data_IF_589678388074
#
_entry.id   IF_589678388074
#
_cell.length_a   1.000
_cell.length_b   1.000
_cell.length_c   1.000
_cell.angle_alpha   90.00
_cell.angle_beta   90.00
_cell.angle_gamma   90.00
#
_symmetry.space_group_name_H-M   'P 1'
#
loop_
_entity.id
_entity.type
_entity.pdbx_description
1 polymer ?
#
# COMPACT_ATOMS: atom_id res chain seq x y z
N UNK A 1 -4.46 10.88 22.99
CA UNK A 1 -4.93 11.04 21.82
C UNK A 1 -5.18 9.46 20.75
N UNK A 2 -5.68 9.13 20.10
CA UNK A 2 -5.31 7.75 19.15
C UNK A 2 -5.07 8.02 17.80
N UNK A 3 -4.01 7.07 17.97
CA UNK A 3 -3.27 6.74 16.15
C UNK A 3 -4.52 6.10 15.45
N UNK A 4 -5.49 6.82 14.40
CA UNK A 4 -6.13 6.10 13.41
C UNK A 4 -5.09 5.83 12.48
N UNK A 5 -5.88 4.44 11.73
CA UNK A 5 -5.04 4.06 10.60
C UNK A 5 -5.58 3.56 9.28
N UNK A 6 -5.23 3.86 8.33
CA UNK A 6 -5.67 3.35 6.80
C UNK A 6 -4.63 2.04 6.17
N UNK A 7 -5.74 1.16 6.24
CA UNK A 7 -5.15 0.02 5.68
C UNK A 7 -5.80 -0.48 3.70
N UNK A 8 -5.08 -1.07 3.21
CA UNK A 8 -5.78 -1.47 1.98
C UNK A 8 -5.90 -3.18 3.11
N UNK A 9 -6.89 -3.59 2.12
CA UNK A 9 -7.98 -4.91 2.15
C UNK A 9 -7.57 -5.90 1.86
N UNK A 10 -6.69 -5.77 0.34
CA UNK A 10 -6.61 -6.68 -1.12
C UNK A 10 -5.21 -6.41 -1.06
N UNK A 11 -4.89 -7.08 -2.34
CA UNK A 11 -3.73 -7.32 -3.13
C UNK A 11 -3.12 -5.89 -3.56
N UNK A 12 -3.08 -4.45 -2.79
CA UNK A 12 -3.10 -3.28 -3.43
C UNK A 12 -3.83 -2.72 -4.08
N UNK A 13 -3.27 -1.53 -4.49
CA UNK A 13 -3.99 -0.36 -5.32
C UNK A 13 -5.53 -0.34 -5.12
N UNK A 14 -5.82 0.05 -4.03
CA UNK A 14 -7.49 -0.13 -3.49
C UNK A 14 -7.62 1.81 -3.59
N UNK A 15 -6.59 2.08 -3.59
CA UNK A 15 -6.72 4.13 -3.67
C UNK A 15 -6.82 4.48 -2.61
N UNK A 16 -5.94 4.26 -1.63
CA UNK A 16 -5.14 4.62 -0.25
C UNK A 16 -5.36 5.88 -0.49
N UNK A 17 -4.51 6.35 -1.27
CA UNK A 17 -3.83 8.17 -1.14
C UNK A 17 -4.90 9.14 -1.37
N UNK A 18 -5.66 8.63 -2.37
CA UNK A 18 -7.18 9.52 -2.46
C UNK A 18 -7.83 9.97 -0.71
N UNK A 19 -7.74 8.34 -0.37
CA UNK A 19 -8.76 8.11 1.36
C UNK A 19 -8.08 8.69 2.37
N UNK A 20 -6.03 8.75 1.65
CA UNK A 20 -5.69 9.70 3.06
C UNK A 20 -6.06 11.32 3.00
N UNK A 21 -5.98 11.33 1.98
CA UNK A 21 -5.92 12.71 1.41
C UNK A 21 -7.69 13.42 2.18
N UNK A 22 -8.68 12.68 1.71
CA UNK A 22 -9.69 12.83 2.45
C UNK A 22 -9.69 12.99 3.80
N UNK A 23 -8.93 11.91 4.77
CA UNK A 23 -8.83 12.03 5.92
C UNK A 23 -8.02 13.22 6.81
N UNK A 24 -6.85 13.86 5.66
CA UNK A 24 -6.04 14.15 6.02
C UNK A 24 -6.02 15.67 7.10
N UNK A 25 -7.46 15.95 6.47
CA UNK A 25 -8.06 17.49 6.58
C UNK A 25 -8.12 17.45 8.31
N UNK A 26 -8.42 16.30 9.05
CA UNK A 26 -8.91 15.77 10.11
C UNK A 26 -7.84 15.83 10.92
N UNK A 27 -6.56 15.27 10.54
CA UNK A 27 -5.55 15.07 11.18
C UNK A 27 -4.68 16.08 11.07
N UNK A 28 -3.56 16.69 11.55
CA UNK A 28 -2.50 17.67 11.93
C UNK A 28 -1.15 16.86 11.56
N UNK A 29 -1.39 15.47 11.55
CA UNK A 29 0.04 14.60 11.09
C UNK A 29 -0.84 13.12 10.50
N UNK A 30 0.39 13.06 9.41
CA UNK A 30 0.18 11.60 8.42
C UNK A 30 1.55 10.84 8.51
N UNK A 31 1.58 9.36 8.74
CA UNK A 31 2.55 9.29 9.19
C UNK A 31 2.55 7.37 8.17
N UNK A 32 3.61 7.80 7.60
CA UNK A 32 4.15 5.94 6.72
C UNK A 32 4.60 4.92 7.22
N UNK A 33 4.15 4.11 7.21
CA UNK A 33 4.62 3.09 8.80
C UNK A 33 5.68 1.92 8.26
N UNK A 34 5.37 1.51 6.52
CA UNK A 34 6.08 0.46 6.06
C UNK A 34 6.22 0.52 4.74
N UNK A 35 6.80 -0.18 3.67
CA UNK A 35 6.81 0.00 2.35
C UNK A 35 7.84 0.66 1.96
N UNK A 36 7.82 1.09 1.11
CA UNK A 36 9.08 2.33 -0.05
C UNK A 36 8.41 2.35 -1.49
N UNK A 37 9.31 3.04 -2.08
CA UNK A 37 9.21 3.38 -3.65
C UNK A 37 8.47 1.97 -4.57
N UNK A 38 8.08 1.33 -3.94
CA UNK A 38 7.56 0.15 -4.88
C UNK A 38 6.01 1.02 -4.91
N UNK A 39 5.15 1.64 -3.56
CA UNK A 39 4.30 2.08 -3.97
C UNK A 39 3.83 3.46 -4.68
N UNK A 40 2.70 3.72 -5.17
CA UNK A 40 2.23 4.64 -5.79
C UNK A 40 0.67 4.97 -5.27
N UNK A 41 0.69 6.15 -4.52
CA UNK A 41 -0.44 6.49 -4.15
C UNK A 41 -0.69 8.21 -4.88
N UNK A 42 -2.07 7.68 -5.67
CA UNK A 42 -1.93 8.82 -6.44
C UNK A 42 -3.43 9.87 -5.86
N UNK A 43 -2.78 10.72 -5.79
CA UNK A 43 -4.24 11.90 -5.51
C UNK A 43 -4.71 13.00 -6.99
N UNK A 44 -5.69 13.58 -6.69
CA UNK A 44 -6.43 13.83 -7.89
C UNK A 44 -7.42 15.03 -6.88
N UNK A 45 -6.89 16.35 -6.85
CA UNK A 45 -7.54 17.51 -6.51
C UNK A 45 -7.07 18.65 -7.39
N UNK A 46 -7.77 19.51 -7.57
CA UNK A 46 -7.53 21.21 -7.93
C UNK A 46 -7.07 21.20 -9.70
N UNK A 47 -7.71 19.83 -10.01
CA UNK A 47 -7.14 19.13 -11.77
C UNK A 47 -5.89 19.00 -11.70
N UNK A 48 -4.72 18.86 -10.87
CA UNK A 48 -3.42 18.03 -10.17
C UNK A 48 -3.95 16.54 -10.19
N UNK A 49 -2.74 15.95 -10.89
CA UNK A 49 -3.00 14.41 -10.64
C UNK A 49 -1.46 14.37 -10.11
N UNK A 50 -1.08 13.55 -8.55
CA UNK A 50 0.64 13.43 -8.20
C UNK A 50 0.27 11.91 -8.01
N UNK A 51 1.86 11.69 -7.87
CA UNK A 51 1.79 10.05 -7.70
C UNK A 51 3.07 10.33 -6.77
N UNK A 52 2.97 10.14 -4.97
CA UNK A 52 3.64 9.87 -3.98
C UNK A 52 3.86 8.42 -3.52
N UNK A 53 5.69 7.95 -3.43
CA UNK A 53 6.12 6.98 -3.41
C UNK A 53 5.99 6.65 -1.79
N UNK A 54 7.28 7.19 -1.04
CA UNK A 54 7.52 7.09 -0.02
C UNK A 54 6.81 8.17 0.86
N UNK A 55 6.93 9.65 0.44
CA UNK A 55 6.36 10.31 1.27
C UNK A 55 4.53 10.65 1.27
N UNK A 56 4.49 10.54 2.43
CA UNK A 56 2.65 10.71 2.95
C UNK A 56 1.87 11.72 2.53
N UNK A 57 0.73 10.99 2.16
CA UNK A 57 -0.14 11.96 0.84
C UNK A 57 -0.80 12.96 2.13
N UNK A 58 -0.01 13.35 2.92
CA UNK A 58 -0.91 14.55 3.57
C UNK A 58 -0.26 15.59 3.55
N UNK A 59 1.41 15.12 2.48
CA UNK A 59 1.97 16.42 2.17
C UNK A 59 1.67 17.68 1.73
N UNK A 60 0.56 17.28 1.44
CA UNK A 60 -0.12 18.47 0.53
C UNK A 60 -1.48 19.20 1.19
N UNK A 61 -1.21 18.94 2.38
CA UNK A 61 -2.91 19.78 3.07
C UNK A 61 -1.83 20.75 3.91
N UNK A 62 -2.52 21.55 4.06
CA UNK A 62 -1.72 23.07 4.85
C UNK A 62 -1.57 22.68 6.70
N UNK A 63 -0.01 23.31 6.68
CA UNK A 63 0.06 22.80 8.46
C UNK A 63 0.10 21.26 8.57
N UNK A 64 0.22 20.28 7.73
CA UNK A 64 0.14 19.26 8.28
C UNK A 64 1.53 18.72 8.34
N UNK A 65 1.98 17.77 9.48
CA UNK A 65 3.28 17.27 9.67
C UNK A 65 2.82 15.95 9.00
N UNK A 66 4.47 15.78 8.39
CA UNK A 66 4.17 14.09 7.61
C UNK A 66 5.37 13.45 8.25
N UNK A 67 5.26 12.02 8.33
CA UNK A 67 6.06 10.96 9.12
C UNK A 67 6.62 10.52 8.37
N UNK A 68 7.81 9.83 8.00
CA UNK A 68 8.54 8.80 7.56
C UNK A 68 8.74 7.78 8.65
N UNK A 69 8.25 6.72 8.82
CA UNK A 69 8.42 6.00 9.87
C UNK A 69 9.75 4.75 10.02
N UNK A 70 10.25 4.53 10.96
CA UNK A 70 10.84 3.26 10.96
C UNK A 70 10.75 1.70 10.47
N UNK A 71 9.83 1.39 9.81
CA UNK A 71 9.57 0.75 8.85
C UNK A 71 9.32 0.95 7.40
N UNK A 72 9.53 1.88 7.36
CA UNK A 72 10.15 2.45 5.97
C UNK A 72 10.78 1.71 5.71
N UNK A 73 11.61 1.76 4.35
CA UNK A 73 12.67 1.71 3.30
C UNK A 73 13.09 2.51 2.31
N UNK A 74 13.92 3.40 2.56
CA UNK A 74 13.67 4.98 2.03
C UNK A 74 15.03 4.64 0.82
N UNK A 75 14.28 4.65 -0.81
CA UNK A 75 14.91 5.07 -1.62
C UNK A 75 15.25 6.33 -1.75
N UNK A 76 16.85 7.10 -1.68
CA UNK A 76 16.69 8.45 -1.31
C UNK A 76 17.17 8.93 -2.78
N UNK A 77 17.36 8.31 -3.82
CA UNK A 77 17.02 8.90 -5.17
C UNK A 77 15.75 9.09 -5.25
N UNK A 78 15.35 8.50 -5.49
CA UNK A 78 13.25 8.39 -5.57
C UNK A 78 12.93 9.62 -4.84
N UNK A 79 13.21 9.40 -3.55
CA UNK A 79 12.88 10.45 -2.25
C UNK A 79 13.39 12.12 -2.80
N UNK A 80 14.55 11.98 -3.37
CA UNK A 80 14.78 13.41 -3.53
C UNK A 80 13.86 14.18 -4.96
N UNK A 81 13.58 13.21 -5.81
CA UNK A 81 12.78 13.27 -7.14
C UNK A 81 11.38 13.50 -6.60
N UNK A 82 11.00 13.03 -5.52
CA UNK A 82 9.54 13.05 -4.97
C UNK A 82 9.78 14.72 -4.52
N UNK A 83 10.23 15.21 -3.70
CA UNK A 83 10.52 16.25 -3.07
C UNK A 83 10.34 17.85 -3.91
N UNK A 84 11.47 16.79 -5.36
CA UNK A 84 11.73 18.02 -6.49
C UNK A 84 10.34 18.53 -6.90
N UNK A 85 9.55 17.71 -7.25
CA UNK A 85 8.04 17.52 -8.10
C UNK A 85 7.10 18.42 -6.88
N UNK A 86 6.83 18.20 -5.50
CA UNK A 86 6.37 18.64 -4.49
C UNK A 86 6.64 20.30 -4.85
N UNK A 87 8.06 20.35 -4.49
CA UNK A 87 8.75 22.08 -4.07
C UNK A 87 7.78 22.76 -5.38
N UNK A 88 7.86 21.75 -6.74
CA UNK A 88 7.30 22.67 -7.65
C UNK A 88 6.00 22.79 -7.78
N UNK A 89 4.85 22.65 -6.72
CA UNK A 89 3.88 23.09 -6.21
C UNK A 89 3.89 24.01 -5.40
N UNK A 90 4.93 24.19 -4.93
CA UNK A 90 5.30 25.83 -3.90
C UNK A 90 5.50 25.17 -2.60
N UNK A 91 5.21 23.85 -2.35
CA UNK A 91 5.48 23.29 -1.04
C UNK A 91 6.92 22.92 -0.71
N UNK A 92 7.38 23.71 0.76
CA UNK A 92 8.56 23.10 1.18
C UNK A 92 8.72 21.58 1.89
N UNK A 93 9.33 20.55 1.22
CA UNK A 93 9.02 19.32 2.19
C UNK A 93 9.90 19.62 2.96
N UNK A 94 11.24 19.95 3.34
CA UNK A 94 12.10 19.76 4.43
C UNK A 94 11.34 20.40 5.74
N UNK A 95 10.76 21.52 5.59
CA UNK A 95 9.56 21.85 6.66
C UNK A 95 8.61 21.29 6.91
N UNK A 96 7.88 20.19 6.58
CA UNK A 96 7.00 19.46 6.27
C UNK A 96 7.32 17.85 7.00
N UNK A 97 8.53 17.77 6.41
CA UNK A 97 9.21 16.10 6.51
C UNK A 97 9.90 16.12 7.40
N UNK A 98 9.60 15.20 8.59
CA UNK A 98 9.81 14.23 9.60
C UNK A 98 10.71 12.76 9.19
N UNK A 99 11.60 11.85 9.18
CA UNK A 99 12.35 11.15 8.69
C UNK A 99 12.84 9.73 9.79
N UNK A 100 12.20 8.72 9.76
CA UNK A 100 12.93 8.50 11.44
C UNK A 100 13.79 7.76 10.96
N UNK A 101 15.28 8.13 12.15
CA UNK A 101 16.61 8.08 12.17
C UNK A 101 16.72 6.44 11.87
N UNK A 102 15.59 5.12 12.48
CA UNK A 102 15.67 3.86 12.10
C UNK A 102 14.88 3.47 10.90
N UNK A 103 14.70 4.23 10.23
CA UNK A 103 14.27 3.59 8.63
C UNK A 103 15.42 2.78 8.15
N UNK A 104 15.25 2.00 7.50
CA UNK A 104 16.05 1.53 6.36
C UNK A 104 16.82 2.26 4.95
N UNK A 105 17.84 2.27 4.23
CA UNK A 105 18.54 3.02 3.31
C UNK A 105 18.53 1.71 2.20
N UNK A 106 17.95 2.17 1.20
CA UNK A 106 17.88 1.44 -0.09
C UNK A 106 19.18 1.59 -1.01
N UNK A 107 20.46 0.79 -1.35
CA UNK A 107 21.01 0.72 -1.27
C UNK A 107 21.06 0.45 -3.03
N UNK A 108 21.99 1.06 -3.90
CA UNK A 108 22.12 0.81 -5.59
C UNK A 108 22.10 -0.98 -5.38
N UNK A 109 22.71 -1.27 -4.76
CA UNK A 109 23.21 -2.87 -4.93
C UNK A 109 22.05 -3.79 -4.76
N UNK A 110 21.59 -2.90 -3.78
CA UNK A 110 19.93 -3.62 -3.26
C UNK A 110 19.06 -3.83 -4.49
N UNK A 111 18.78 -2.71 -5.56
CA UNK A 111 18.32 -2.89 -6.81
C UNK A 111 18.38 -4.11 -7.73
N UNK A 112 20.14 -4.18 -7.71
CA UNK A 112 20.81 -5.20 -8.39
C UNK A 112 20.49 -6.37 -8.16
N UNK A 113 20.47 -7.03 -6.62
CA UNK A 113 19.88 -8.08 -5.68
C UNK A 113 18.53 -8.63 -6.13
N UNK A 114 17.60 -7.23 -6.00
CA UNK A 114 16.24 -7.76 -6.60
C UNK A 114 16.16 -8.01 -7.90
N UNK A 115 16.69 -7.52 -8.93
CA UNK A 115 16.91 -7.88 -10.34
C UNK A 115 17.57 -9.39 -10.33
N UNK A 116 18.71 -9.43 -9.66
CA UNK A 116 19.46 -10.56 -9.34
C UNK A 116 18.29 -12.28 -9.31
N UNK A 117 17.73 -12.25 -7.87
CA UNK A 117 16.76 -12.76 -7.37
C UNK A 117 15.71 -13.23 -8.47
N UNK A 118 14.85 -11.84 -9.02
CA UNK A 118 13.90 -12.38 -10.22
C UNK A 118 14.24 -13.16 -11.26
N UNK A 119 15.64 -12.95 -11.64
CA UNK A 119 16.39 -13.10 -12.76
C UNK A 119 16.69 -14.55 -12.73
N UNK A 120 17.00 -15.37 -11.46
CA UNK A 120 17.25 -16.66 -11.06
C UNK A 120 16.30 -17.24 -10.59
N UNK A 121 14.70 -16.92 -10.33
CA UNK A 121 13.72 -17.74 -10.00
C UNK A 121 12.94 -17.92 -11.45
N UNK A 122 13.08 -17.35 -12.92
CA UNK A 122 13.02 -18.18 -13.83
C UNK A 122 11.44 -18.25 -14.05
N UNK A 123 10.69 -19.37 -14.01
CA UNK A 123 9.10 -19.23 -13.65
C UNK A 123 8.85 -18.91 -12.62
N UNK A 124 9.15 -19.28 -11.62
CA UNK A 124 8.85 -18.90 -10.19
C UNK A 124 9.09 -17.63 -9.45
N UNK A 125 9.22 -16.95 -10.33
CA UNK A 125 9.24 -15.19 -9.75
C UNK A 125 8.49 -14.43 -9.70
N UNK A 126 8.34 -13.36 -8.76
CA UNK A 126 7.43 -13.01 -7.71
C UNK A 126 6.72 -11.68 -8.22
N UNK A 127 7.23 -11.53 -9.37
CA UNK A 127 6.80 -10.63 -10.49
C UNK A 127 7.26 -8.79 -9.66
N UNK A 128 8.58 -8.86 -8.92
CA UNK A 128 8.83 -7.62 -8.12
C UNK A 128 8.91 -6.15 -9.42
N UNK A 129 8.91 -5.62 -8.18
CA UNK A 129 9.33 -3.91 -8.85
C UNK A 129 10.44 -3.14 -9.52
N UNK A 130 11.31 -4.31 -9.26
CA UNK A 130 12.81 -3.99 -9.35
C UNK A 130 13.46 -3.27 -8.42
N UNK A 131 12.63 -2.27 -7.25
CA UNK A 131 13.17 -1.76 -6.35
C UNK A 131 13.89 -1.46 -4.95
N UNK A 132 14.16 -2.84 -5.39
CA UNK A 132 15.61 -3.01 -3.86
C UNK A 132 14.45 -3.42 -2.57
N UNK A 133 13.10 -4.03 -2.41
CA UNK A 133 12.56 -3.92 -1.15
C UNK A 133 13.17 -5.12 -0.71
N UNK A 134 12.79 -6.02 -1.01
CA UNK A 134 13.03 -7.50 -0.58
C UNK A 134 14.05 -7.34 -0.44
N UNK A 135 15.32 -7.30 -0.54
CA UNK A 135 16.80 -7.47 -0.37
C UNK A 135 17.12 -6.75 0.80
N UNK A 136 16.62 -5.40 0.64
CA UNK A 136 16.30 -4.29 1.98
C UNK A 136 15.87 -4.67 3.36
N UNK A 137 14.67 -5.48 3.38
CA UNK A 137 14.10 -6.15 3.96
C UNK A 137 15.47 -7.16 4.74
N UNK A 138 15.34 -8.11 4.12
CA UNK A 138 16.18 -9.11 4.13
C UNK A 138 17.48 -8.85 5.07
N UNK A 139 18.11 -7.26 4.41
CA UNK A 139 19.05 -6.92 4.89
C UNK A 139 18.80 -6.38 6.50
N UNK A 140 18.02 -5.84 6.82
CA UNK A 140 17.22 -5.03 7.75
C UNK A 140 17.29 -6.26 8.94
N UNK A 141 16.36 -7.88 8.80
CA UNK A 141 16.25 -8.60 9.53
C UNK A 141 17.63 -9.29 9.89
N UNK A 142 18.28 -10.08 9.34
CA UNK A 142 19.93 -10.01 8.91
C UNK A 142 20.64 -9.15 10.28
N UNK A 143 20.19 -7.86 9.87
CA UNK A 143 21.21 -6.96 11.06
C UNK A 143 22.39 -6.49 10.31
N UNK A 144 22.32 -6.26 9.12
CA UNK A 144 23.36 -5.65 8.25
C UNK A 144 22.95 -4.72 7.79
N UNK A 145 21.92 -4.11 7.47
CA UNK A 145 21.28 -3.24 6.40
C UNK A 145 22.14 -1.92 7.52
N UNK A 146 22.17 -0.28 6.28
CA UNK A 146 22.15 1.00 7.23
C UNK A 146 20.30 1.38 7.15
N UNK A 147 20.87 2.37 8.21
CA UNK A 147 19.46 3.12 8.94
C UNK A 147 20.10 4.75 8.37
N UNK A 148 18.96 5.18 8.32
CA UNK A 148 18.89 6.69 7.74
C UNK A 148 19.84 7.43 8.94
N UNK A 149 19.86 7.47 10.12
CA UNK A 149 20.44 7.76 11.15
C UNK A 149 22.29 7.89 10.98
N UNK A 150 22.68 6.14 10.49
CA UNK A 150 23.91 5.95 10.03
C UNK A 150 24.44 7.19 9.01
N UNK A 151 23.56 7.95 8.27
CA UNK A 151 24.24 9.04 7.77
C UNK A 151 25.20 10.00 8.56
N UNK A 152 25.02 10.35 9.47
CA UNK A 152 25.78 10.94 10.80
C UNK A 152 26.68 10.63 11.13
N UNK A 153 26.66 9.42 10.79
CA UNK A 153 27.92 8.64 11.60
C UNK A 153 29.37 8.68 10.76
N UNK A 154 30.43 9.30 11.64
CA UNK A 154 31.90 9.86 11.08
C UNK A 154 32.48 8.61 10.10
N UNK A 155 31.93 7.05 10.16
CA UNK A 155 32.07 5.87 10.07
C UNK A 155 31.30 5.42 9.11
N UNK A 156 30.09 6.74 8.32
CA UNK A 156 29.55 6.07 7.29
C UNK A 156 29.99 5.39 5.99
N UNK A 157 30.95 5.63 5.67
CA UNK A 157 31.26 5.49 4.25
C UNK A 157 31.93 3.74 4.25
N UNK A 158 32.60 3.58 5.69
CA UNK A 158 33.56 2.50 5.25
C UNK A 158 31.98 1.53 5.71
N UNK A 159 31.11 1.77 6.80
CA UNK A 159 29.67 0.93 6.49
C UNK A 159 29.07 0.79 5.21
N UNK A 160 28.86 1.84 3.96
CA UNK A 160 28.52 1.72 3.01
C UNK A 160 29.59 0.14 2.51
N UNK A 161 30.38 1.22 2.46
CA UNK A 161 31.14 0.14 1.07
C UNK A 161 31.24 -1.83 2.16
N UNK A 162 31.50 -1.76 3.23
CA UNK A 162 31.34 -3.31 3.68
C UNK A 162 30.14 -3.96 3.26
N UNK A 163 28.74 -2.93 3.30
CA UNK A 163 27.16 -3.98 3.16
C UNK A 163 27.71 -3.97 1.42
N UNK A 164 27.98 -3.10 0.51
CA UNK A 164 28.58 -3.03 -0.94
C UNK A 164 29.12 -4.47 -1.42
N UNK A 165 30.30 -4.65 -0.29
CA UNK A 165 31.25 -5.61 -0.54
C UNK A 165 30.22 -6.86 -0.31
N UNK A 166 29.26 -6.95 0.42
CA UNK A 166 28.81 -8.47 0.85
C UNK A 166 27.19 -8.58 -0.34
N UNK A 167 27.10 -7.71 -0.67
CA UNK A 167 25.84 -7.40 -1.78
C UNK A 167 26.50 -8.06 -3.24
N UNK A 168 27.96 -7.44 -3.67
CA UNK A 168 28.96 -8.25 -4.95
C UNK A 168 29.30 -9.25 -4.68
N UNK A 169 29.31 -10.12 -3.60
CA UNK A 169 29.81 -11.21 -3.39
C UNK A 169 28.34 -11.97 -4.06
N UNK A 170 27.02 -11.82 -3.22
CA UNK A 170 26.01 -12.44 -3.51
C UNK A 170 25.30 -12.28 -4.72
N UNK A 171 25.84 -11.39 -5.91
CA UNK A 171 25.79 -11.28 -7.16
C UNK A 171 26.50 -12.10 -8.44
N UNK A 172 27.94 -12.20 -7.34
CA UNK A 172 28.74 -12.92 -8.03
C UNK A 172 28.32 -14.42 -7.60
N UNK A 173 28.08 -14.94 -6.81
CA UNK A 173 27.47 -15.95 -6.59
C UNK A 173 26.25 -16.73 -7.24
N UNK A 174 25.42 -15.48 -7.50
CA UNK A 174 23.95 -15.69 -8.50
C UNK A 174 24.75 -15.59 -10.21
N UNK A 175 25.98 -15.33 -10.50
CA UNK A 175 26.14 -14.63 -11.67
C UNK A 175 25.55 -13.97 -12.19
N UNK A 176 25.30 -13.10 -11.92
CA UNK A 176 24.41 -11.76 -12.47
C UNK A 176 25.48 -10.64 -12.96
N UNK A 177 25.38 -10.53 -14.45
CA UNK A 177 26.49 -8.90 -14.99
C UNK A 177 25.74 -8.00 -14.50
N UNK A 178 26.47 -7.25 -14.27
CA UNK A 178 25.67 -5.87 -13.53
C UNK A 178 26.63 -4.75 -13.29
N UNK A 179 26.86 -3.63 -13.44
CA UNK A 179 27.41 -2.48 -13.15
C UNK A 179 27.23 -2.22 -11.67
N UNK A 180 28.09 -2.54 -10.69
CA UNK A 180 27.25 -1.94 -9.20
C UNK A 180 28.17 -0.62 -8.64
N UNK A 181 28.45 -0.08 -9.88
CA UNK A 181 29.16 1.05 -9.46
C UNK A 181 27.50 2.61 -10.14
N UNK A 182 27.35 2.45 -11.01
CA UNK A 182 26.35 2.85 -11.69
C UNK A 182 25.59 4.08 -11.16
N UNK A 183 25.11 3.61 -9.87
CA UNK A 183 24.17 4.66 -9.28
C UNK A 183 24.52 5.37 -8.10
N UNK A 184 25.95 5.01 -8.16
CA UNK A 184 26.66 5.26 -6.84
C UNK A 184 26.73 6.30 -6.41
N UNK A 185 27.26 7.37 -7.44
CA UNK A 185 27.48 8.95 -7.41
C UNK A 185 26.44 9.47 -6.76
N UNK A 186 25.50 9.07 -7.43
CA UNK A 186 23.86 9.73 -7.63
C UNK A 186 23.78 9.51 -6.00
N UNK A 187 23.21 8.33 -5.61
CA UNK A 187 23.00 7.89 -4.32
C UNK A 187 23.41 8.40 -3.01
N UNK A 188 24.67 8.61 -3.15
CA UNK A 188 25.91 9.62 -2.77
C UNK A 188 25.24 11.23 -2.11
N UNK A 189 24.76 11.88 -3.64
CA UNK A 189 24.52 12.92 -3.78
C UNK A 189 23.14 13.37 -2.90
N UNK A 190 22.42 12.20 -3.02
CA UNK A 190 21.28 12.16 -2.72
C UNK A 190 21.20 11.92 -0.81
N UNK A 191 22.15 10.91 -0.43
CA UNK A 191 22.26 10.73 1.18
C UNK A 191 22.74 12.24 1.44
N UNK A 192 23.53 13.71 1.20
CA UNK A 192 23.84 14.82 1.52
C UNK A 192 22.86 15.47 1.20
N UNK A 193 21.15 15.11 0.38
CA UNK A 193 20.07 15.87 0.42
C UNK A 193 19.07 15.30 1.57
N UNK A 194 19.36 14.07 1.94
CA UNK A 194 18.98 13.81 2.50
C UNK A 194 19.29 14.41 4.25
N UNK A 195 20.48 14.36 4.47
CA UNK A 195 20.64 15.37 5.89
C UNK A 195 20.16 16.66 5.98
N UNK A 196 19.37 17.37 5.16
CA UNK A 196 18.87 18.27 5.11
C UNK A 196 17.58 18.33 5.91
N UNK A 197 16.72 17.04 6.10
CA UNK A 197 15.46 17.03 6.85
C UNK A 197 15.87 16.71 8.07
N UNK A 198 14.87 16.93 8.76
CA UNK A 198 14.27 16.44 10.26
C UNK A 198 14.52 14.80 10.86
N UNK A 199 15.81 14.70 10.76
CA UNK A 199 16.03 12.89 11.34
C UNK A 199 15.23 13.06 12.90
N UNK A 200 14.88 12.44 13.07
CA UNK A 200 13.99 12.11 14.64
C UNK A 200 14.06 10.64 14.73
N UNK A 201 14.20 10.87 16.28
CA UNK A 201 13.97 9.04 16.92
C UNK A 201 12.26 8.75 17.20
N UNK A 202 11.40 8.42 15.93
CA UNK A 202 10.63 8.16 15.36
C UNK A 202 9.43 7.88 16.96
N UNK A 203 9.68 6.65 17.65
CA UNK A 203 9.45 6.20 18.58
C UNK A 203 9.28 7.36 20.03
N UNK A 204 9.54 8.42 20.09
CA UNK A 204 9.64 9.60 21.01
C UNK A 204 9.17 10.42 20.36
N UNK A 205 8.73 10.69 19.17
CA UNK A 205 8.35 12.31 18.42
C UNK A 205 6.90 11.48 18.19
N UNK A 206 6.44 10.61 18.08
CA UNK A 206 4.92 9.98 17.72
C UNK A 206 4.42 9.68 19.18
N UNK A 207 5.13 9.04 20.17
CA UNK A 207 4.37 8.93 20.96
C UNK A 207 4.08 10.47 22.06
N UNK A 208 5.03 11.58 22.14
CA UNK A 208 4.78 12.83 22.23
C UNK A 208 3.35 13.78 21.60
N UNK A 209 3.86 12.96 20.40
CA UNK A 209 2.73 13.99 19.71
C UNK A 209 1.02 13.54 20.23
N UNK A 210 1.28 12.04 20.23
CA UNK A 210 -0.06 11.20 20.10
C UNK A 210 -0.80 11.56 22.06
N UNK A 211 0.26 12.38 22.57
CA UNK A 211 -0.36 13.00 24.19
C UNK A 211 -1.02 14.12 23.69
N UNK A 212 -0.49 14.89 23.14
CA UNK A 212 -1.48 16.38 22.82
C UNK A 212 -2.51 16.12 21.61
N UNK A 213 -2.26 15.29 20.17
CA UNK A 213 -2.79 15.57 18.91
C UNK A 213 -3.08 14.09 18.14
N UNK A 214 -4.59 13.87 17.42
CA UNK A 214 -4.61 12.83 16.95
C UNK A 214 -3.39 12.52 15.71
N UNK A 215 -3.36 11.44 15.36
CA UNK A 215 -2.28 10.92 13.80
C UNK A 215 -3.05 10.43 12.82
N UNK A 216 -3.06 9.94 11.65
CA UNK A 216 -3.61 9.29 10.53
C UNK A 216 -2.12 8.41 10.43
N UNK A 217 -2.47 7.19 10.72
CA UNK A 217 -1.39 6.11 10.36
C UNK A 217 -1.24 5.63 8.68
N UNK A 218 -0.48 5.89 7.38
CA UNK A 218 -0.94 5.37 5.72
C UNK A 218 -0.07 4.14 5.56
N UNK A 219 -1.03 3.20 5.47
CA UNK A 219 -0.43 1.79 5.22
C UNK A 219 0.05 1.32 3.26
N UNK A 220 0.88 1.00 2.88
CA UNK A 220 1.30 0.55 1.40
C UNK A 220 1.26 -0.91 1.51
N UNK A 221 0.54 -1.17 -0.16
CA UNK A 221 0.13 -2.48 -0.47
C UNK A 221 -1.03 -2.62 -0.12
N UNK A 222 -1.59 -4.04 0.20
CA UNK A 222 -2.56 -4.69 1.08
C UNK A 222 -2.46 -5.53 2.30
N UNK A 223 -3.33 -6.08 3.13
CA UNK A 223 -3.28 -6.98 3.53
C UNK A 223 -3.04 -8.35 3.12
N UNK A 224 -3.57 -8.64 1.95
CA UNK A 224 -3.22 -9.93 1.16
C UNK A 224 -1.76 -10.14 0.61
N UNK A 225 -1.11 -8.80 0.73
CA UNK A 225 0.19 -8.76 0.64
C UNK A 225 1.13 -8.66 1.54
N UNK A 226 0.59 -8.97 2.83
CA UNK A 226 1.35 -8.79 4.26
C UNK A 226 2.69 -10.08 3.91
N UNK A 227 3.72 -10.24 4.23
CA UNK A 227 4.96 -11.22 4.77
C UNK A 227 4.20 -12.46 5.27
N UNK A 228 3.54 -11.99 6.69
CA UNK A 228 3.13 -13.12 7.46
C UNK A 228 1.49 -13.55 7.35
N UNK A 229 0.75 -12.94 6.49
CA UNK A 229 -0.74 -13.30 6.64
C UNK A 229 -1.08 -13.29 5.30
N UNK A 230 -0.50 -12.50 4.36
CA UNK A 230 -0.56 -12.39 2.82
C UNK A 230 -0.67 -14.19 2.10
N UNK A 231 -0.89 -13.52 0.95
CA UNK A 231 -0.90 -14.80 0.07
C UNK A 231 0.36 -15.80 -0.43
N UNK A 232 1.54 -15.91 0.55
CA UNK A 232 2.42 -16.15 0.82
C UNK A 232 2.62 -17.33 -0.58
N UNK A 233 3.94 -17.02 -1.02
CA UNK A 233 4.54 -16.36 -1.25
C UNK A 233 5.01 -15.23 -2.29
N UNK A 234 3.47 -14.55 -2.81
CA UNK A 234 3.48 -13.88 -3.42
C UNK A 234 2.82 -12.99 -3.14
N UNK A 235 3.86 -12.20 -2.42
CA UNK A 235 3.40 -11.19 -1.05
C UNK A 235 4.35 -9.80 -1.10
N UNK A 236 4.85 -8.67 -0.69
CA UNK A 236 5.57 -7.73 0.00
C UNK A 236 6.51 -8.74 0.99
N UNK A 237 7.60 -8.07 0.97
CA UNK A 237 8.70 -8.24 2.41
C UNK A 237 8.46 -7.07 3.24
N UNK A 238 7.22 -6.72 3.69
CA UNK A 238 7.13 -5.93 4.79
C UNK A 238 5.63 -6.30 5.31
N UNK A 239 5.24 -5.73 6.49
CA UNK A 239 4.18 -6.14 7.31
C UNK A 239 3.39 -5.25 6.80
N UNK A 240 2.01 -5.18 6.47
CA UNK A 240 1.06 -4.53 5.72
C UNK A 240 -0.01 -4.30 6.15
N UNK A 241 -0.60 -5.39 7.63
CA UNK A 241 -1.15 -5.15 8.42
C UNK A 241 -1.25 -4.31 9.77
N UNK A 242 -1.92 -4.26 10.64
CA UNK A 242 -1.95 -2.95 11.85
C UNK A 242 -0.84 -3.63 12.86
N UNK A 243 -0.55 -5.00 12.77
CA UNK A 243 1.03 -5.35 13.16
C UNK A 243 1.86 -4.73 13.03
N UNK A 244 1.94 -4.07 11.42
CA UNK A 244 2.87 -3.47 11.11
C UNK A 244 3.16 -1.37 11.62
N UNK A 245 2.09 -1.24 11.76
CA UNK A 245 1.76 -0.25 12.80
C UNK A 245 2.70 0.44 13.90
N UNK A 246 2.29 -0.66 14.65
CA UNK A 246 3.00 -0.76 16.16
C UNK A 246 4.31 -1.12 16.05
N UNK A 247 5.11 -1.84 15.08
CA UNK A 247 6.51 -1.88 14.86
C UNK A 247 6.88 -0.75 14.15
N UNK A 248 6.19 -0.20 13.10
CA UNK A 248 7.17 1.33 12.27
C UNK A 248 6.81 2.17 12.68
N UNK A 249 6.09 2.70 13.57
CA UNK A 249 6.02 4.30 14.38
C UNK A 249 6.63 3.76 15.80
N UNK A 250 6.79 2.69 16.33
CA UNK A 250 6.97 2.54 17.55
C UNK A 250 6.20 2.57 18.39
N UNK A 251 4.85 2.43 18.03
CA UNK A 251 3.67 2.44 19.03
C UNK A 251 2.78 1.40 19.88
N UNK A 252 2.37 1.74 21.17
CA UNK A 252 1.93 0.58 21.77
C UNK A 252 0.44 0.11 20.72
N UNK A 253 -0.04 -0.98 21.15
CA UNK A 253 -1.34 -1.69 20.71
C UNK A 253 -2.69 -0.64 21.44
N UNK A 254 -2.40 -0.30 22.38
CA UNK A 254 -3.63 0.09 23.06
C UNK A 254 -3.67 1.82 22.47
N UNK A 255 -2.58 2.12 21.69
CA UNK A 255 -2.73 3.48 21.10
C UNK A 255 -3.64 3.51 20.16
N UNK A 256 -3.66 2.44 19.33
CA UNK A 256 -4.41 2.29 17.69
C UNK A 256 -6.14 2.84 18.15
N UNK A 257 -6.36 3.58 17.74
CA UNK A 257 -7.69 4.10 17.44
C UNK A 257 -8.42 3.15 16.21
N UNK A 258 -9.06 3.93 15.12
CA UNK A 258 -9.79 3.36 14.48
C UNK A 258 -8.70 2.94 13.23
N UNK A 259 -9.76 1.85 13.04
CA UNK A 259 -8.62 0.90 11.56
C UNK A 259 -9.87 1.28 10.29
N UNK A 260 -9.77 1.82 9.30
CA UNK A 260 -10.00 2.34 8.22
C UNK A 260 -9.61 0.96 7.07
N UNK A 261 -10.23 0.47 6.82
CA UNK A 261 -10.28 -0.88 6.12
C UNK A 261 -10.97 -0.54 4.67
N UNK A 262 -9.51 -0.53 3.69
CA UNK A 262 -10.28 0.22 2.07
C UNK A 262 -10.08 -1.06 1.42
N UNK A 263 -11.37 -1.32 0.36
CA UNK A 263 -11.38 -2.63 -0.13
C UNK A 263 -12.16 -1.68 -1.69
N UNK A 264 -11.60 -2.49 -2.85
CA UNK A 264 -12.52 -1.98 -3.80
C UNK A 264 -13.81 -3.06 -4.38
N UNK A 265 -14.84 -2.38 -4.97
CA UNK A 265 -16.24 -2.94 -5.23
C UNK A 265 -15.88 -4.71 -5.99
N UNK A 266 -14.51 -4.51 -6.52
CA UNK A 266 -14.26 -5.53 -7.26
C UNK A 266 -12.36 -5.79 -6.86
N UNK A 267 -11.87 -6.80 -6.84
CA UNK A 267 -10.58 -7.45 -6.94
C UNK A 267 -9.86 -7.17 -8.67
N UNK A 268 -8.84 -6.71 -7.86
CA UNK A 268 -7.58 -6.42 -8.93
C UNK A 268 -6.28 -7.09 -8.39
N UNK A 269 -5.38 -7.43 -9.10
CA UNK A 269 -3.98 -8.22 -8.76
C UNK A 269 -2.77 -7.81 -9.59
N UNK A 270 -1.78 -7.25 -9.20
CA UNK A 270 -0.56 -7.07 -9.74
C UNK A 270 0.60 -8.53 -9.89
N UNK A 271 1.53 -8.55 -10.50
CA UNK A 271 2.21 -9.77 -10.41
C UNK A 271 1.65 -11.48 -10.64
N UNK A 272 2.29 -12.10 -9.91
CA UNK A 272 1.71 -13.68 -10.38
C UNK A 272 1.38 -13.67 -8.62
N UNK A 273 0.54 -15.23 -8.37
CA UNK A 273 0.20 -15.54 -7.23
C UNK A 273 -1.19 -15.83 -7.58
N UNK A 274 -2.14 -16.53 -6.46
CA UNK A 274 -3.31 -17.03 -6.38
C UNK A 274 -4.29 -15.55 -6.28
N UNK A 275 -5.52 -15.94 -7.44
CA UNK A 275 -7.00 -15.29 -7.07
C UNK A 275 -7.76 -15.49 -7.17
N UNK A 276 -8.59 -16.23 -6.34
CA UNK A 276 -9.54 -17.01 -6.53
C UNK A 276 -11.02 -16.50 -7.71
N UNK A 277 -11.73 -14.63 -7.52
CA UNK A 277 -12.21 -15.03 -8.21
C UNK A 277 -12.19 -13.72 -9.76
N UNK A 278 -10.84 -14.23 -9.92
CA UNK A 278 -10.15 -14.12 -11.44
C UNK A 278 -10.71 -14.37 -12.51
N UNK A 279 -11.00 -13.05 -13.38
CA UNK A 279 -11.90 -13.45 -14.32
C UNK A 279 -11.14 -13.46 -16.05
N UNK A 280 -11.37 -14.47 -16.98
CA UNK A 280 -10.87 -14.28 -18.00
C UNK A 280 -11.32 -14.13 -19.22
N UNK A 281 -12.90 -13.32 -19.01
CA UNK A 281 -13.62 -13.15 -19.89
C UNK A 281 -13.90 -11.82 -19.92
N UNK A 282 -14.68 -11.23 -21.18
CA UNK A 282 -15.31 -10.16 -21.22
C UNK A 282 -15.53 -9.43 -20.14
N UNK A 283 -16.09 -10.32 -18.86
CA UNK A 283 -16.57 -9.38 -17.66
C UNK A 283 -14.67 -8.61 -17.35
N UNK A 284 -14.00 -9.25 -17.43
CA UNK A 284 -12.98 -8.91 -16.61
C UNK A 284 -12.04 -7.58 -17.33
N UNK A 285 -12.35 -8.01 -18.72
CA UNK A 285 -11.74 -6.95 -19.76
C UNK A 285 -12.76 -5.58 -19.34
N UNK A 286 -13.67 -5.96 -19.07
CA UNK A 286 -14.99 -4.26 -19.20
C UNK A 286 -14.38 -3.90 -17.88
N UNK A 287 -14.65 -4.46 -16.13
CA UNK A 287 -14.36 -4.07 -15.44
C UNK A 287 -12.69 -3.35 -15.54
N UNK A 288 -11.61 -3.96 -15.94
CA UNK A 288 -10.60 -3.26 -16.19
C UNK A 288 -10.30 -2.03 -17.29
N UNK A 289 -11.13 -1.90 -18.20
CA UNK A 289 -11.73 -0.84 -19.37
C UNK A 289 -12.10 0.17 -18.35
N UNK A 290 -12.86 -0.07 -17.66
CA UNK A 290 -14.04 0.81 -17.57
C UNK A 290 -12.96 1.28 -15.91
N UNK A 291 -12.58 0.76 -14.88
CA UNK A 291 -12.00 0.93 -13.91
C UNK A 291 -10.33 1.39 -14.20
N UNK A 292 -10.31 1.57 -15.40
CA UNK A 292 -8.79 2.32 -15.82
C UNK A 292 -7.51 1.39 -15.07
N UNK A 293 -7.67 -0.18 -14.88
CA UNK A 293 -7.04 -0.82 -14.25
C UNK A 293 -5.60 -1.60 -14.86
N UNK A 294 -4.39 -0.10 -14.69
CA UNK A 294 -3.20 -0.32 -15.57
C UNK A 294 -1.91 0.42 -14.61
N UNK A 295 -1.22 -0.37 -14.65
CA UNK A 295 0.02 0.04 -13.48
C UNK A 295 0.13 1.67 -14.15
N UNK A 296 0.47 2.43 -13.29
CA UNK A 296 0.54 4.11 -13.19
C UNK A 296 2.46 4.04 -13.88
N UNK A 297 2.82 2.85 -13.37
CA UNK A 297 4.76 3.36 -13.98
C UNK A 297 4.89 2.75 -15.34
N UNK A 298 4.13 1.28 -15.92
CA UNK A 298 4.53 0.53 -16.52
C UNK A 298 3.27 0.39 -17.59
N UNK A 299 2.06 1.07 -17.12
CA UNK A 299 0.92 0.68 -18.50
C UNK A 299 0.62 -0.68 -18.27
N UNK A 300 1.67 -1.77 -17.85
CA UNK A 300 0.61 -3.21 -17.79
C UNK A 300 -0.86 -3.34 -16.90
N UNK A 301 -1.18 -4.15 -17.70
CA UNK A 301 -2.85 -4.60 -17.39
C UNK A 301 -2.92 -5.10 -16.44
N UNK A 302 -4.23 -4.53 -14.80
CA UNK A 302 -3.65 -5.69 -13.74
C UNK A 302 -4.92 -6.89 -14.22
N UNK A 303 -4.87 -7.83 -13.41
CA UNK A 303 -5.78 -8.92 -13.38
C UNK A 303 -6.54 -8.50 -12.61
N UNK A 304 -8.13 -8.35 -13.10
CA UNK A 304 -9.65 -7.90 -12.66
C UNK A 304 -10.46 -9.15 -12.25
N UNK A 305 -11.14 -8.85 -11.39
CA UNK A 305 -12.16 -9.99 -10.75
C UNK A 305 -13.30 -9.95 -9.91
N UNK A 306 -14.31 -10.70 -9.84
CA UNK A 306 -15.21 -10.19 -8.61
C UNK A 306 -15.18 -9.86 -7.15
N UNK A 307 -15.72 -9.21 -6.39
CA UNK A 307 -15.32 -8.88 -5.34
C UNK A 307 -15.11 -10.29 -4.40
N UNK A 308 -14.21 -10.31 -3.43
CA UNK A 308 -14.11 -11.90 -2.88
C UNK A 308 -13.94 -11.41 -1.07
N UNK A 309 -15.46 -11.98 -0.88
CA UNK A 309 -15.49 -11.70 0.79
C UNK A 309 -14.95 -12.40 1.56
N UNK A 310 -14.76 -13.54 0.97
CA UNK A 310 -13.80 -14.56 2.17
C UNK A 310 -12.28 -13.79 2.60
N UNK A 311 -12.23 -13.80 1.08
CA UNK A 311 -10.81 -12.78 1.74
C UNK A 311 -10.74 -11.45 2.09
N UNK A 312 -11.42 -10.99 2.11
CA UNK A 312 -12.08 -9.28 2.96
C UNK A 312 -12.47 -9.73 4.18
N UNK A 313 -13.12 -10.15 4.42
CA UNK A 313 -13.36 -11.35 6.21
C UNK A 313 -12.38 -11.58 6.62
N UNK A 314 -11.37 -12.09 6.14
CA UNK A 314 -10.11 -12.82 6.61
C UNK A 314 -9.29 -11.36 7.02
N UNK A 315 -9.18 -10.36 6.33
CA UNK A 315 -8.43 -9.50 6.40
C UNK A 315 -8.79 -8.31 7.38
N UNK A 316 -10.24 -8.44 7.08
CA UNK A 316 -10.84 -7.13 8.29
C UNK A 316 -11.00 -7.78 9.51
N UNK A 317 -10.78 -9.45 9.54
CA UNK A 317 -10.69 -10.36 10.96
C UNK A 317 -8.46 -9.61 11.76
N UNK A 318 -7.95 -9.94 10.70
CA UNK A 318 -6.67 -10.07 11.28
C UNK A 318 -6.11 -8.62 11.81
N UNK A 319 -6.56 -7.46 10.93
CA UNK A 319 -6.44 -6.08 10.72
C UNK A 319 -7.40 -5.13 12.54
N UNK A 320 -8.48 -5.91 12.56
CA UNK A 320 -9.14 -5.58 13.74
C UNK A 320 -9.60 -4.31 12.88
N UNK A 321 -10.20 -4.26 11.64
CA UNK A 321 -11.07 -3.23 10.72
C UNK A 321 -12.32 -2.96 11.70
N UNK A 322 -12.08 -1.53 12.10
CA UNK A 322 -13.68 -0.70 12.82
C UNK A 322 -14.85 -0.08 11.64
N UNK A 323 -13.91 0.37 10.54
CA UNK A 323 -14.58 1.11 9.55
C UNK A 323 -14.28 0.68 8.12
N UNK A 324 -14.92 0.26 7.28
CA UNK A 324 -14.76 -0.27 5.68
C UNK A 324 -14.92 1.45 5.12
N UNK A 325 -13.75 1.16 4.32
CA UNK A 325 -14.46 2.64 3.03
C UNK A 325 -14.65 1.71 1.63
N UNK A 326 -15.29 1.59 0.73
CA UNK A 326 -15.60 1.56 -0.37
C UNK A 326 -15.40 1.58 -1.47
N UNK A 327 -14.17 1.63 -2.59
CA UNK A 327 -13.77 2.41 -3.40
C UNK A 327 -14.43 1.92 -4.97
N UNK A 328 -14.88 2.55 -6.07
CA UNK A 328 -14.36 2.51 -7.39
C UNK A 328 -16.32 1.54 -7.67
N UNK A 329 -16.76 1.39 -6.67
CA UNK A 329 -18.72 1.06 -7.13
C UNK A 329 -18.59 1.79 -8.32
N UNK A 330 -18.78 2.88 -8.43
CA UNK A 330 -18.83 3.83 -10.13
C UNK A 330 -18.32 2.63 -11.38
N UNK A 331 -17.50 1.56 -10.86
CA UNK A 331 -16.78 0.99 -11.94
C UNK A 331 -17.73 -0.64 -12.33
N UNK A 332 -19.42 -0.65 -11.49
CA UNK A 332 -19.87 -1.41 -11.37
C UNK A 332 -21.71 -0.95 -12.22
N UNK A 333 -21.60 0.32 -12.43
CA UNK A 333 -22.62 0.94 -12.86
C UNK A 333 -23.54 0.16 -13.91
N UNK A 334 -22.55 -0.04 -15.14
CA UNK A 334 -23.14 -0.75 -16.74
C UNK A 334 -23.58 -1.92 -16.46
N UNK A 335 -23.37 -2.49 -15.36
CA UNK A 335 -23.30 -4.50 -14.87
C UNK A 335 -25.10 -4.43 -14.50
N UNK A 336 -25.49 -5.27 -15.34
CA UNK A 336 -26.40 -6.12 -15.13
C UNK A 336 -26.73 -6.99 -14.21
N UNK A 337 -25.73 -7.74 -13.81
CA UNK A 337 -25.46 -8.54 -12.36
C UNK A 337 -24.46 -8.43 -12.34
N UNK A 338 -24.11 -8.18 -10.72
CA UNK A 338 -23.02 -8.35 -10.10
C UNK A 338 -22.60 -9.46 -9.06
N UNK A 339 -21.36 -9.99 -8.83
CA UNK A 339 -21.50 -11.23 -8.50
C UNK A 339 -20.58 -10.88 -7.31
N UNK A 340 -20.36 -11.47 -6.25
CA UNK A 340 -19.59 -11.63 -4.94
C UNK A 340 -19.24 -12.78 -4.47
N UNK A 341 -18.31 -12.90 -4.48
CA UNK A 341 -17.54 -14.61 -3.68
C UNK A 341 -18.27 -14.45 -2.15
N UNK A 342 -18.76 -15.48 -1.91
CA UNK A 342 -19.02 -15.47 -0.38
C UNK A 342 -18.53 -17.22 0.27
N UNK A 343 -18.20 -17.68 -0.55
CA UNK A 343 -17.40 -18.77 0.19
C UNK A 343 -16.73 -19.66 -0.99
N UNK A 344 -15.35 -20.84 -0.66
CA UNK A 344 -14.90 -21.71 -1.88
C UNK A 344 -15.47 -23.15 -1.53
N UNK A 345 -15.17 -23.67 -2.74
CA UNK A 345 -15.20 -25.33 -2.61
C UNK A 345 -13.50 -25.63 -2.83
N UNK A 346 -12.94 -26.10 -1.63
CA UNK A 346 -11.79 -26.65 -1.77
C UNK A 346 -11.38 -28.33 -1.64
N UNK A 347 -11.51 -29.20 -2.69
CA UNK A 347 -10.88 -30.41 -2.08
C UNK A 347 -12.46 -30.78 -1.60
N UNK A 348 -13.73 -30.40 -3.24
CA UNK A 348 -14.90 -30.87 -2.70
C UNK A 348 -16.11 -30.57 -1.74
N UNK A 349 -15.15 -29.28 -0.44
CA UNK A 349 -15.74 -29.19 0.96
C UNK A 349 -15.94 -27.35 0.27
N UNK A 350 -16.92 -27.17 1.14
CA UNK A 350 -17.45 -25.67 0.83
C UNK A 350 -16.79 -24.91 2.27
N UNK A 351 -16.05 -23.79 2.12
CA UNK A 351 -15.35 -23.22 3.60
C UNK A 351 -15.74 -21.70 3.24
N UNK A 352 -16.08 -20.62 4.21
CA UNK A 352 -15.94 -19.73 4.28
C UNK A 352 -14.27 -18.85 5.01
N UNK A 353 -13.66 -19.94 5.05
CA UNK A 353 -12.10 -19.43 5.93
C UNK A 353 -11.02 -19.11 4.24
N UNK A 354 -10.26 -18.60 4.46
CA UNK A 354 -9.37 -18.10 3.35
C UNK A 354 -7.67 -19.31 4.15
N UNK A 355 -7.62 -20.04 2.73
CA UNK A 355 -6.69 -21.11 3.26
C UNK A 355 -5.05 -20.48 3.30
N UNK A 356 -4.37 -21.91 4.13
CA UNK A 356 -3.51 -21.33 4.68
C UNK A 356 -2.67 -21.71 3.10
N UNK A 357 -2.87 -23.26 2.24
CA UNK A 357 -2.26 -23.37 1.10
C UNK A 357 -3.37 -22.63 -0.25
N UNK A 358 -2.63 -21.52 -0.22
CA UNK A 358 -3.24 -20.40 -1.67
C UNK A 358 -3.06 -20.66 -3.15
N UNK A 359 -2.37 -21.82 -3.12
CA UNK A 359 -1.92 -22.70 -4.45
C UNK A 359 -2.50 -23.81 -4.93
N UNK A 360 -3.72 -24.28 -3.59
CA UNK A 360 -4.52 -24.73 -4.11
C UNK A 360 -5.53 -24.51 -4.86
N UNK A 361 -6.01 -25.78 -5.54
CA UNK A 361 -7.44 -25.54 -6.69
C UNK A 361 -8.77 -24.91 -5.48
N UNK A 362 -9.08 -23.72 -5.76
CA UNK A 362 -10.05 -22.92 -5.39
C UNK A 362 -11.07 -22.60 -6.18
N UNK A 363 -12.29 -23.36 -5.91
CA UNK A 363 -13.54 -23.33 -6.53
C UNK A 363 -14.42 -21.61 -6.09
N UNK A 364 -14.82 -20.70 -6.79
CA UNK A 364 -15.45 -19.28 -6.00
C UNK A 364 -17.15 -20.10 -6.12
N UNK A 365 -17.88 -19.46 -5.16
CA UNK A 365 -18.93 -19.95 -5.38
C UNK A 365 -19.65 -17.73 -4.89
N UNK A 366 -20.57 -17.62 -5.52
CA UNK A 366 -20.91 -16.58 -6.32
C UNK A 366 -22.45 -16.38 -5.42
N UNK A 367 -22.54 -14.95 -4.72
CA UNK A 367 -24.01 -14.81 -4.60
C UNK A 367 -24.44 -13.64 -5.43
N UNK A 368 -25.25 -13.88 -6.30
CA UNK A 368 -25.62 -12.77 -7.14
C UNK A 368 -26.30 -11.75 -6.46
N UNK A 369 -26.30 -10.58 -7.39
CA UNK A 369 -27.25 -9.40 -7.11
C UNK A 369 -27.40 -8.65 -8.41
N UNK A 370 -28.61 -8.03 -8.02
CA UNK A 370 -29.20 -7.31 -9.31
C UNK A 370 -28.33 -5.78 -9.63
N UNK A 371 -27.77 -5.64 -10.76
CA UNK A 371 -27.01 -4.27 -10.80
C UNK A 371 -27.96 -3.46 -10.83
N UNK A 372 -27.37 -1.91 -10.44
CA UNK A 372 -28.38 -0.66 -10.13
C UNK A 372 -28.07 -0.01 -11.34
N UNK A 373 -27.54 -0.35 -12.82
CA UNK A 373 -28.13 0.17 -14.24
C UNK A 373 -27.98 2.08 -13.68
N UNK A 374 -27.43 2.92 -13.14
CA UNK A 374 -27.23 4.20 -12.99
C UNK A 374 -26.08 4.69 -12.75
N UNK A 375 -25.53 5.60 -13.44
CA UNK A 375 -24.57 6.35 -13.28
C UNK A 375 -24.24 7.12 -11.55
N UNK A 376 -23.59 6.33 -10.68
CA UNK A 376 -23.17 6.97 -9.70
C UNK A 376 -22.46 8.24 -8.87
N UNK A 377 -21.59 8.34 -9.98
CA UNK A 377 -20.55 9.97 -10.34
C UNK A 377 -21.11 10.95 -9.60
N UNK A 378 -22.23 11.06 -10.15
CA UNK A 378 -23.12 12.91 -9.56
C UNK A 378 -23.79 12.24 -8.01
N UNK A 379 -23.76 11.22 -7.62
CA UNK A 379 -24.26 11.05 -6.17
C UNK A 379 -23.39 11.75 -4.85
N UNK A 380 -23.86 12.50 -4.26
CA UNK A 380 -23.15 13.18 -2.79
C UNK A 380 -23.73 12.39 -1.63
N UNK A 381 -24.92 12.17 -1.30
CA UNK A 381 -25.30 11.48 -0.29
C UNK A 381 -26.32 10.25 -0.63
N UNK A 382 -26.02 9.51 0.48
CA UNK A 382 -26.90 8.31 0.70
C UNK A 382 -28.24 8.38 0.22
N UNK A 383 -28.64 9.04 0.46
CA UNK A 383 -30.50 9.14 -0.47
C UNK A 383 -30.77 9.09 -1.87
N UNK A 384 -29.69 9.69 -2.23
CA UNK A 384 -29.41 9.59 -3.99
C UNK A 384 -29.14 8.08 -4.62
N UNK A 385 -28.31 7.24 -3.72
CA UNK A 385 -28.29 6.13 -4.00
C UNK A 385 -29.40 4.84 -4.38
N UNK A 386 -29.10 4.44 -5.72
CA UNK A 386 -30.36 3.24 -5.92
C UNK A 386 -30.30 2.37 -4.73
N UNK A 387 -31.94 1.84 -4.76
CA UNK A 387 -31.94 1.02 -3.32
C UNK A 387 -31.34 -0.62 -4.01
N UNK A 388 -31.24 -1.12 -5.00
CA UNK A 388 -30.33 -1.72 -5.54
C UNK A 388 -28.99 -1.54 -4.92
N UNK A 389 -28.41 -0.69 -4.98
CA UNK A 389 -27.14 -0.89 -4.53
C UNK A 389 -26.92 -0.49 -2.54
N UNK A 390 -27.79 0.17 -2.56
CA UNK A 390 -27.99 0.13 -0.93
C UNK A 390 -28.04 -1.23 -0.15
N UNK A 391 -28.80 -2.35 -0.89
CA UNK A 391 -28.80 -3.89 -0.76
C UNK A 391 -27.59 -4.39 -0.89
N UNK A 392 -27.00 -3.97 -1.50
CA UNK A 392 -25.48 -4.43 -1.99
C UNK A 392 -24.84 -4.15 -0.84
N UNK A 393 -24.85 -2.98 -0.35
CA UNK A 393 -24.06 -2.31 0.94
C UNK A 393 -24.38 -3.20 1.78
N UNK A 394 -25.58 -3.22 2.51
CA UNK A 394 -26.19 -4.01 3.65
C UNK A 394 -26.13 -5.45 3.49
N UNK A 395 -25.55 -6.40 2.37
CA UNK A 395 -25.16 -7.35 2.01
C UNK A 395 -24.16 -7.67 2.82
N UNK A 396 -22.67 -6.86 2.39
CA UNK A 396 -21.45 -6.99 2.76
C UNK A 396 -21.36 -6.69 4.29
N UNK A 397 -21.79 -5.52 4.94
CA UNK A 397 -22.05 -4.94 6.10
C UNK A 397 -22.49 -6.24 7.04
N UNK A 398 -23.36 -7.04 6.74
CA UNK A 398 -23.81 -7.64 7.48
C UNK A 398 -23.02 -9.04 7.13
N UNK A 399 -22.11 -9.49 5.71
CA UNK A 399 -21.50 -10.49 6.28
C UNK A 399 -20.06 -10.51 6.87
N UNK A 400 -19.74 -8.52 6.66
CA UNK A 400 -18.16 -8.33 7.17
C UNK A 400 -18.56 -8.09 8.65
N UNK A 401 -19.67 -7.91 8.99
CA UNK A 401 -19.91 -7.20 10.30
C UNK A 401 -18.93 -5.82 10.96
N UNK A 402 -18.89 -5.41 10.11
CA UNK A 402 -18.31 -3.83 10.43
C UNK A 402 -19.19 -3.08 8.85
N UNK A 403 -19.29 -1.53 9.49
CA UNK A 403 -20.43 -0.92 8.39
C UNK A 403 -19.26 -0.52 7.69
N UNK A 404 -19.81 0.36 6.70
CA UNK A 404 -19.04 0.94 5.65
C UNK A 404 -19.31 2.64 6.01
N UNK A 405 -18.64 3.64 6.24
CA UNK A 405 -18.44 4.63 6.66
C UNK A 405 -18.01 5.59 5.39
N UNK A 406 -17.07 4.97 4.42
CA UNK A 406 -17.21 5.79 3.05
C UNK A 406 -17.13 5.07 2.15
N UNK A 407 -18.29 5.89 0.65
CA UNK A 407 -18.01 5.12 -0.48
C UNK A 407 -17.40 6.08 -1.97
N UNK A 408 -16.63 5.94 -2.25
CA UNK A 408 -15.89 6.34 -3.56
C UNK A 408 -16.57 5.92 -4.64
N UNK A 409 -16.98 7.44 -5.70
CA UNK A 409 -17.81 6.97 -6.41
C UNK A 409 -16.90 7.83 -7.81
N UNK A 410 -15.35 7.89 -7.69
CA UNK A 410 -14.51 8.36 -9.07
C UNK A 410 -13.45 8.93 -7.87
N UNK A 411 -12.22 9.21 -9.06
CA UNK A 411 -10.57 9.41 -8.51
C UNK A 411 -10.62 11.01 -7.80
N UNK A 412 -12.25 11.91 -8.32
CA UNK A 412 -11.86 13.04 -7.28
C UNK A 412 -12.13 13.46 -6.03
N UNK A 413 -11.19 13.78 -4.90
CA UNK A 413 -11.29 13.72 -3.50
C UNK A 413 -13.28 14.38 -3.15
N UNK A 414 -13.84 15.04 -3.78
CA UNK A 414 -15.05 15.27 -3.41
C UNK A 414 -16.29 14.16 -4.00
N UNK A 415 -16.05 13.28 -5.12
CA UNK A 415 -16.67 12.09 -5.03
C UNK A 415 -16.36 11.57 -4.26
N UNK A 416 -17.17 11.96 -3.56
CA UNK A 416 -17.03 10.79 -1.93
C UNK A 416 -18.62 11.07 -0.99
N UNK A 417 -19.02 10.07 -0.53
CA UNK A 417 -19.82 10.36 0.56
C UNK A 417 -19.79 9.46 1.60
N UNK A 418 -19.60 10.17 2.63
CA UNK A 418 -19.68 9.77 4.01
C UNK A 418 -21.30 9.49 4.56
N UNK A 419 -21.28 8.02 5.48
CA UNK A 419 -22.36 7.91 5.95
C UNK A 419 -22.30 7.67 7.60
#
# INVERSE_FOLDING_TARGET
>A
MKLDVVLGLQWGDEGKGKIVDVLAGRYPAVARFQGGPNAGHSLHFDGHNFVVRSIPSGIFRDGSTNIIGSGVVLDQITFREECGNISKQGINPEEKLYISKKAHLILPTHRLLDAAYEAAAGKSKIGSTLKGIGPTYTDKISRHGLRVGDILAPDFKARFEKLKARHLQLLQDLKFECDPDKDEAEWMSAIEFLKKFNLIDCEYFVNEWLDEKPMLAEGAQGSLLDIDYGSYPYVTSSSTTIGGVCTGLGVAPSRVGHVYGIFKAYCTRVGSGPFPTELFDETGDKIREIGHEFGAVTGRPRRCGWLDLVALKYTVMIDGVTDLIMMKSDCLDSFETIKVCTSYIIDGKETNQFPFDTECEITPVYTEFKGWNQDLTGCRKEEELPETFKEYIRFMENYLKVPIKIISLGPDREATIER
#
